data_IF_403147490261
#
_entry.id   IF_403147490261
#
_cell.length_a   1.000
_cell.length_b   1.000
_cell.length_c   1.000
_cell.angle_alpha   90.00
_cell.angle_beta   90.00
_cell.angle_gamma   90.00
#
_symmetry.space_group_name_H-M   'P 1'
#
loop_
_entity.id
_entity.type
_entity.pdbx_description
1 polymer ?
#
# COMPACT_ATOMS: atom_id res chain seq x y z
N UNK A 1 20.05 10.59 49.20
CA UNK A 1 18.66 10.11 49.79
C UNK A 1 17.52 10.66 48.43
N UNK A 2 17.01 10.27 47.76
CA UNK A 2 16.83 8.94 46.95
C UNK A 2 17.40 8.35 45.74
N UNK A 3 17.68 7.17 46.36
CA UNK A 3 18.52 6.16 44.59
C UNK A 3 16.75 5.52 44.10
N UNK A 4 16.56 5.53 42.92
CA UNK A 4 15.37 4.93 41.86
C UNK A 4 16.70 4.70 40.73
N UNK A 5 17.06 2.79 41.26
CA UNK A 5 17.78 2.28 40.12
C UNK A 5 17.03 1.82 38.94
N UNK A 6 17.65 1.23 38.26
CA UNK A 6 17.38 0.62 36.68
C UNK A 6 16.65 -0.19 36.56
N UNK A 7 14.61 0.45 35.87
CA UNK A 7 14.18 -0.71 35.91
C UNK A 7 14.40 -1.63 34.69
N UNK A 8 15.04 -2.79 34.58
CA UNK A 8 15.20 -4.20 33.93
C UNK A 8 14.29 -4.12 33.32
N UNK A 9 14.10 -3.59 31.94
CA UNK A 9 13.05 -4.59 30.97
C UNK A 9 13.47 -5.41 30.19
N UNK A 10 13.27 -6.48 31.07
CA UNK A 10 13.21 -7.93 30.74
C UNK A 10 12.14 -8.41 29.95
N UNK A 11 12.52 -7.78 28.63
CA UNK A 11 11.91 -8.19 27.24
C UNK A 11 12.34 -9.17 26.46
N UNK A 12 11.67 -10.61 27.19
CA UNK A 12 11.97 -12.34 26.87
C UNK A 12 12.96 -11.89 25.37
N UNK A 13 14.04 -11.72 25.00
CA UNK A 13 14.85 -12.23 23.78
C UNK A 13 14.22 -13.52 23.00
N UNK A 14 13.58 -14.31 23.58
CA UNK A 14 12.79 -15.24 23.21
C UNK A 14 12.02 -14.34 21.92
N UNK A 15 11.10 -13.31 22.23
CA UNK A 15 10.06 -12.08 21.90
C UNK A 15 10.76 -11.70 20.82
N UNK A 16 11.98 -11.25 20.33
CA UNK A 16 12.30 -10.50 19.42
C UNK A 16 12.81 -11.63 18.60
N UNK A 17 13.57 -12.48 18.81
CA UNK A 17 13.51 -13.70 17.22
C UNK A 17 12.17 -14.25 16.64
N UNK A 18 11.31 -14.33 17.47
CA UNK A 18 9.79 -14.68 16.59
C UNK A 18 9.53 -13.55 15.85
N UNK A 19 10.06 -12.47 15.76
CA UNK A 19 9.53 -11.16 15.08
C UNK A 19 10.41 -11.38 13.59
N UNK A 20 11.36 -11.93 14.27
CA UNK A 20 12.07 -11.32 12.80
C UNK A 20 11.85 -12.48 11.79
N UNK A 21 11.28 -13.46 12.07
CA UNK A 21 11.19 -14.80 11.46
C UNK A 21 9.79 -14.59 10.72
N UNK A 22 9.26 -13.65 11.11
CA UNK A 22 7.60 -13.43 10.32
C UNK A 22 7.74 -12.49 8.73
N UNK A 23 8.80 -11.92 8.46
CA UNK A 23 9.05 -11.34 7.21
C UNK A 23 9.70 -12.38 5.96
N UNK A 24 9.48 -13.89 6.18
CA UNK A 24 10.15 -14.37 5.58
C UNK A 24 8.57 -14.09 3.69
N UNK A 25 9.01 -13.02 2.79
CA UNK A 25 8.96 -13.04 1.85
C UNK A 25 8.34 -14.31 0.52
N UNK A 26 7.29 -14.58 0.21
CA UNK A 26 7.03 -15.70 -0.53
C UNK A 26 8.57 -15.54 -1.68
N UNK A 27 8.90 -16.87 -1.91
CA UNK A 27 10.26 -17.11 -2.79
C UNK A 27 9.26 -17.83 -3.90
N UNK A 28 9.20 -17.42 -5.10
CA UNK A 28 8.09 -17.64 -6.12
C UNK A 28 8.75 -19.15 -7.08
N UNK A 29 9.69 -19.52 -6.02
CA UNK A 29 9.90 -20.97 -6.90
C UNK A 29 9.94 -21.97 -5.91
N UNK A 30 9.64 -22.09 -4.97
CA UNK A 30 9.27 -22.84 -3.29
C UNK A 30 8.18 -23.91 -2.98
N UNK A 31 6.95 -23.41 -3.87
CA UNK A 31 5.43 -23.52 -3.52
C UNK A 31 5.47 -24.80 -3.99
N UNK A 32 4.35 -25.73 -3.51
CA UNK A 32 4.01 -26.97 -4.41
C UNK A 32 3.19 -26.30 -5.15
N UNK A 33 2.17 -27.30 -6.04
CA UNK A 33 0.93 -27.22 -6.40
C UNK A 33 -0.22 -26.94 -6.10
N UNK A 34 -0.47 -27.29 -5.01
CA UNK A 34 -1.53 -27.05 -3.94
C UNK A 34 -1.44 -25.54 -3.44
N UNK A 35 -0.34 -25.28 -2.60
CA UNK A 35 0.07 -23.89 -2.44
C UNK A 35 0.06 -22.72 -3.52
N UNK A 36 0.33 -23.19 -4.91
CA UNK A 36 -0.23 -22.04 -5.93
C UNK A 36 -1.45 -21.78 -6.31
N UNK A 37 -1.93 -22.53 -5.77
CA UNK A 37 -3.44 -22.64 -6.31
C UNK A 37 -3.99 -22.08 -5.23
N UNK A 38 -3.59 -22.30 -3.97
CA UNK A 38 -4.43 -21.16 -2.63
C UNK A 38 -4.04 -19.86 -2.94
N UNK A 39 -2.62 -19.91 -3.42
CA UNK A 39 -1.68 -18.31 -3.41
C UNK A 39 -3.02 -17.77 -4.69
N UNK A 40 -3.08 -18.33 -5.84
CA UNK A 40 -3.81 -17.59 -6.64
C UNK A 40 -5.47 -17.46 -5.98
N UNK A 41 -5.97 -17.90 -5.40
CA UNK A 41 -7.20 -17.64 -4.80
C UNK A 41 -6.97 -16.70 -3.65
N UNK A 42 -5.74 -16.78 -3.20
CA UNK A 42 -5.55 -15.45 -2.12
C UNK A 42 -5.45 -13.79 -2.91
N UNK A 43 -4.54 -14.06 -4.31
CA UNK A 43 -4.20 -13.04 -4.59
C UNK A 43 -5.64 -12.37 -5.70
N UNK A 44 -6.04 -13.57 -6.08
CA UNK A 44 -7.82 -12.68 -6.55
C UNK A 44 -8.25 -12.11 -5.52
N UNK A 45 -8.79 -12.57 -4.39
CA UNK A 45 -9.09 -11.80 -3.21
C UNK A 45 -8.61 -10.01 -2.56
N UNK A 46 -7.18 -10.51 -2.60
CA UNK A 46 -7.00 -9.23 -2.35
C UNK A 46 -6.92 -8.15 -3.71
N UNK A 47 -7.02 -8.74 -4.42
CA UNK A 47 -7.34 -7.35 -5.62
C UNK A 47 -8.68 -7.17 -5.49
N UNK A 48 -9.51 -7.67 -4.95
CA UNK A 48 -11.04 -7.37 -5.08
C UNK A 48 -11.15 -6.41 -3.87
N UNK A 49 -10.42 -6.49 -2.77
CA UNK A 49 -9.88 -5.80 -1.68
C UNK A 49 -9.43 -4.83 -2.28
N UNK A 50 -8.06 -4.85 -3.12
CA UNK A 50 -7.36 -3.38 -3.58
C UNK A 50 -8.56 -2.78 -4.52
N UNK A 51 -8.96 -2.94 -5.51
CA UNK A 51 -10.57 -2.38 -6.11
C UNK A 51 -11.69 -1.46 -5.06
N UNK A 52 -11.96 -1.84 -4.08
CA UNK A 52 -12.57 -1.33 -2.95
C UNK A 52 -12.00 -0.41 -2.20
N UNK A 53 -10.64 -0.87 -1.68
CA UNK A 53 -10.04 0.52 -0.92
C UNK A 53 -9.90 1.45 -1.61
N UNK A 54 -9.19 1.63 -3.50
CA UNK A 54 -9.28 2.37 -4.10
C UNK A 54 -10.70 3.01 -4.28
N UNK A 55 -11.71 2.37 -4.63
CA UNK A 55 -13.22 2.94 -4.87
C UNK A 55 -13.17 4.45 -3.78
N UNK A 56 -13.11 3.79 -2.45
CA UNK A 56 -13.27 4.18 -1.51
C UNK A 56 -12.33 5.76 -1.17
N UNK A 57 -11.27 5.51 -1.15
CA UNK A 57 -10.07 6.45 -1.49
C UNK A 57 -10.62 7.79 -2.94
N UNK A 58 -11.16 7.28 -3.63
CA UNK A 58 -11.62 8.33 -4.71
C UNK A 58 -12.53 8.97 -4.29
N UNK A 59 -13.39 8.38 -3.87
CA UNK A 59 -14.72 8.64 -3.25
C UNK A 59 -14.19 10.63 -2.04
N UNK A 60 -13.48 9.76 -1.27
CA UNK A 60 -13.12 11.27 0.07
C UNK A 60 -12.23 11.75 -0.45
N UNK A 61 -11.58 11.85 -1.84
CA UNK A 61 -10.42 12.63 -2.32
C UNK A 61 -11.04 13.42 -2.90
N UNK A 62 -12.24 13.01 -3.54
CA UNK A 62 -13.03 13.89 -4.59
C UNK A 62 -13.89 14.62 -3.83
N UNK A 63 -14.51 14.15 -2.81
CA UNK A 63 -15.63 14.76 -2.40
C UNK A 63 -14.42 16.29 -1.65
N UNK A 64 -13.54 15.73 -1.00
CA UNK A 64 -12.77 17.06 0.05
C UNK A 64 -12.30 17.92 -0.95
N UNK A 65 -11.92 17.58 -2.48
CA UNK A 65 -11.36 18.63 -3.36
C UNK A 65 -12.56 19.40 -4.39
N UNK A 66 -13.97 18.68 -4.09
CA UNK A 66 -14.57 19.47 -4.75
C UNK A 66 -15.76 19.68 -4.21
N UNK A 67 -16.18 19.47 -2.88
CA UNK A 67 -17.58 19.71 -1.66
C UNK A 67 -16.73 20.33 -0.93
N UNK A 68 -15.47 20.02 -0.16
CA UNK A 68 -14.85 20.57 1.28
C UNK A 68 -14.48 21.85 1.04
N UNK A 69 -13.46 21.40 0.44
CA UNK A 69 -12.40 22.65 0.18
C UNK A 69 -12.32 23.75 -1.29
N UNK A 70 -13.47 23.43 -1.74
CA UNK A 70 -13.98 24.22 -3.11
C UNK A 70 -14.27 25.64 -2.47
N UNK A 71 -14.38 26.40 -3.41
CA UNK A 71 -14.81 28.03 -3.69
C UNK A 71 -16.10 28.56 -3.05
N UNK A 72 -17.07 27.74 -2.83
CA UNK A 72 -18.71 27.37 -2.17
C UNK A 72 -18.83 26.80 -1.24
N UNK A 73 -17.94 26.30 -0.25
CA UNK A 73 -18.59 25.35 0.85
C UNK A 73 -19.55 25.00 1.05
N UNK A 74 -20.08 24.69 2.40
CA UNK A 74 -21.53 23.60 2.61
C UNK A 74 -22.69 24.69 2.54
N UNK A 75 -22.84 25.30 0.82
CA UNK A 75 -23.78 26.19 0.83
C UNK A 75 -25.38 25.42 0.76
N UNK A 76 -25.45 24.47 0.34
CA UNK A 76 -26.83 23.04 -0.03
C UNK A 76 -26.56 21.82 0.04
N UNK A 77 -27.49 21.02 0.57
CA UNK A 77 -27.98 19.98 0.67
C UNK A 77 -27.82 19.04 -0.23
N UNK A 78 -27.47 19.63 -1.60
CA UNK A 78 -27.60 19.46 -3.15
C UNK A 78 -26.35 19.67 -4.11
N UNK A 79 -25.78 18.72 -4.56
CA UNK A 79 -24.48 18.59 -5.67
C UNK A 79 -25.21 19.98 -6.64
N UNK A 80 -24.70 21.23 -6.91
CA UNK A 80 -24.52 22.12 -8.10
C UNK A 80 -24.09 21.01 -9.27
N UNK A 81 -24.56 21.95 -10.42
CA UNK A 81 -23.68 21.18 -11.76
C UNK A 81 -22.23 21.69 -11.43
N UNK A 82 -21.60 22.55 -11.39
CA UNK A 82 -20.25 22.75 -11.17
C UNK A 82 -19.67 21.71 -10.87
N UNK A 83 -20.14 21.23 -9.33
CA UNK A 83 -19.59 20.45 -8.36
C UNK A 83 -19.40 18.87 -9.01
N UNK A 84 -20.51 18.14 -9.59
CA UNK A 84 -20.99 17.39 -10.17
C UNK A 84 -19.77 17.17 -11.41
N UNK A 85 -19.96 18.39 -12.06
CA UNK A 85 -18.04 18.50 -13.01
C UNK A 85 -16.85 18.34 -12.66
N UNK A 86 -16.62 18.63 -11.28
CA UNK A 86 -15.65 18.14 -11.17
C UNK A 86 -15.65 17.27 -10.59
N UNK A 87 -16.63 16.48 -9.73
CA UNK A 87 -16.16 14.91 -9.82
C UNK A 87 -15.99 14.28 -10.24
N UNK A 88 -16.80 14.45 -11.71
CA UNK A 88 -16.08 13.72 -13.22
C UNK A 88 -14.68 14.21 -13.52
N UNK A 89 -14.60 14.81 -13.36
CA UNK A 89 -12.85 14.95 -13.62
C UNK A 89 -12.24 14.37 -12.22
N UNK A 90 -12.17 14.81 -11.61
CA UNK A 90 -11.71 14.41 -10.28
C UNK A 90 -11.83 12.29 -10.00
N UNK A 91 -12.81 11.93 -10.38
CA UNK A 91 -12.83 10.40 -10.48
C UNK A 91 -11.65 10.31 -11.91
N UNK A 92 -12.36 10.52 -12.89
CA UNK A 92 -11.09 10.32 -14.59
C UNK A 92 -10.17 10.70 -14.08
N UNK A 93 -9.28 11.83 -13.45
CA UNK A 93 -7.82 12.21 -13.23
C UNK A 93 -7.52 11.10 -12.06
N UNK A 94 -8.13 10.67 -10.86
CA UNK A 94 -7.56 10.01 -10.25
C UNK A 94 -7.25 8.42 -10.94
N UNK A 95 -8.28 7.89 -11.61
CA UNK A 95 -7.94 6.46 -12.26
C UNK A 95 -6.74 6.81 -13.11
N UNK A 96 -6.35 7.65 -13.78
CA UNK A 96 -5.47 8.24 -15.02
C UNK A 96 -3.67 8.17 -14.06
N UNK A 97 -4.12 8.87 -12.78
CA UNK A 97 -3.13 9.20 -11.76
C UNK A 97 -2.49 7.58 -11.07
N UNK A 98 -3.54 6.62 -10.83
CA UNK A 98 -3.57 5.19 -10.39
C UNK A 98 -2.35 4.10 -11.18
N UNK A 99 -3.01 4.20 -12.63
CA UNK A 99 -2.21 3.54 -13.22
C UNK A 99 -1.42 4.18 -13.40
N UNK A 100 -0.78 5.25 -13.54
CA UNK A 100 0.45 5.71 -14.10
C UNK A 100 1.58 5.49 -12.74
N UNK A 101 0.82 5.37 -11.37
CA UNK A 101 1.69 5.10 -10.41
C UNK A 101 1.90 3.56 -10.35
N UNK A 102 0.71 2.85 -10.84
CA UNK A 102 1.16 1.49 -10.97
C UNK A 102 2.30 0.99 -11.72
N UNK A 103 2.60 1.59 -13.00
CA UNK A 103 3.59 1.49 -13.78
C UNK A 103 4.62 1.86 -13.55
N UNK A 104 5.14 3.01 -13.09
CA UNK A 104 5.91 3.85 -12.59
C UNK A 104 6.79 2.97 -11.40
N UNK A 105 5.62 2.36 -10.47
CA UNK A 105 5.94 1.25 -9.56
C UNK A 105 6.65 0.24 -9.71
N UNK A 106 5.86 -0.68 -10.53
CA UNK A 106 6.51 -1.95 -11.33
C UNK A 106 8.18 -1.83 -12.29
N UNK A 107 8.17 -0.94 -12.92
CA UNK A 107 9.59 0.09 -13.01
C UNK A 107 10.60 0.27 -12.49
N UNK A 108 10.23 1.00 -10.89
CA UNK A 108 10.83 0.77 -9.92
C UNK A 108 11.33 -0.83 -8.96
N UNK A 109 10.50 -1.07 -8.57
CA UNK A 109 10.53 -2.80 -8.25
C UNK A 109 11.60 -3.38 -9.54
N UNK A 110 10.88 -3.51 -10.70
CA UNK A 110 12.13 -3.98 -11.37
C UNK A 110 13.41 -3.94 -11.43
N UNK A 111 13.85 -2.50 -11.26
CA UNK A 111 15.25 -1.98 -11.60
C UNK A 111 15.55 -2.32 -9.91
N UNK A 112 15.18 -2.12 -8.70
CA UNK A 112 15.34 -2.40 -7.38
C UNK A 112 15.44 -4.20 -7.28
N UNK A 113 15.20 -5.14 -8.12
CA UNK A 113 15.41 -6.44 -8.36
C UNK A 113 16.71 -6.99 -9.21
N UNK A 114 17.02 -5.92 -9.95
CA UNK A 114 18.09 -6.48 -10.83
C UNK A 114 18.99 -5.55 -10.27
N UNK A 115 19.30 -4.65 -9.27
CA UNK A 115 20.33 -4.16 -8.90
C UNK A 115 20.40 -5.32 -7.82
N UNK A 116 19.67 -5.85 -6.91
CA UNK A 116 20.09 -6.98 -5.82
C UNK A 116 20.52 -8.46 -6.82
N UNK A 117 20.09 -8.56 -7.99
CA UNK A 117 20.93 -10.05 -8.80
C UNK A 117 22.26 -9.47 -9.11
N UNK A 118 22.72 -7.87 -9.06
CA UNK A 118 24.61 -7.37 -9.42
C UNK A 118 25.05 -7.78 -8.36
N UNK A 119 24.33 -7.52 -7.38
CA UNK A 119 25.14 -7.40 -5.66
C UNK A 119 25.55 -8.74 -5.18
N UNK A 120 24.64 -10.07 -5.72
CA UNK A 120 24.72 -11.19 -5.94
C UNK A 120 26.01 -12.16 -6.66
N UNK A 121 26.40 -11.55 -7.11
CA UNK A 121 27.25 -11.91 -8.70
C UNK A 121 29.13 -11.01 -8.14
N UNK A 122 28.74 -10.53 -7.40
CA UNK A 122 30.24 -10.02 -6.83
C UNK A 122 30.72 -11.29 -5.91
N UNK A 123 31.65 -12.34 -6.50
CA UNK A 123 32.76 -13.39 -5.81
C UNK A 123 33.54 -11.98 -4.78
N UNK A 124 34.04 -12.40 -3.78
CA UNK A 124 34.25 -11.40 -2.92
C UNK A 124 35.74 -11.17 -3.95
N UNK A 125 36.48 -10.15 -3.62
CA UNK A 125 37.96 -10.09 -3.49
C UNK A 125 38.46 -10.04 -2.59
#
# INVERSE_FOLDING_TARGET
>A
KISLGPKSAAGSRRSRRNAARKMNGIQPGSLTPREEQELMKHLELEQMKAQTSLYNHVIDECFTTCCQTGWRGFASKSLEESEKSCLDKCATKYFMLFQRVGFRFAERNAQQTALMQQNLQQPGS
#
